data_IF_026073469541
#
_entry.id   IF_026073469541
#
_cell.length_a   1.000
_cell.length_b   1.000
_cell.length_c   1.000
_cell.angle_alpha   90.00
_cell.angle_beta   90.00
_cell.angle_gamma   90.00
#
_symmetry.space_group_name_H-M   'P 1'
#
loop_
_entity.id
_entity.type
_entity.pdbx_description
1 polymer ?
#
# COMPACT_ATOMS: atom_id res chain seq x y z
N UNK A 1 -10.46 24.32 4.15
CA UNK A 1 -10.80 23.63 3.14
C UNK A 1 -10.48 21.94 2.69
N UNK A 2 -9.00 21.57 2.66
CA UNK A 2 -8.74 20.48 2.52
C UNK A 2 -8.59 19.39 2.96
N UNK A 3 -9.21 19.75 4.49
CA UNK A 3 -9.07 18.63 5.86
C UNK A 3 -10.30 18.71 5.41
N UNK A 4 -11.84 19.43 5.59
CA UNK A 4 -13.09 19.73 5.47
C UNK A 4 -13.52 18.47 4.22
N UNK A 5 -12.67 18.50 2.96
CA UNK A 5 -12.98 17.72 1.68
C UNK A 5 -12.16 16.13 2.07
N UNK A 6 -11.30 15.91 2.68
CA UNK A 6 -10.67 14.75 2.96
C UNK A 6 -11.84 13.76 4.13
N UNK A 7 -12.33 14.57 4.95
CA UNK A 7 -13.84 14.21 6.13
C UNK A 7 -15.21 13.98 5.13
N UNK A 8 -15.32 14.91 4.32
CA UNK A 8 -16.97 14.32 3.43
C UNK A 8 -16.43 13.48 2.91
N UNK A 9 -14.70 12.96 2.10
CA UNK A 9 -14.85 11.50 1.32
C UNK A 9 -14.56 10.26 2.12
N UNK A 10 -13.93 10.49 3.43
CA UNK A 10 -14.17 9.56 4.52
C UNK A 10 -15.52 9.28 4.69
N UNK A 11 -16.35 10.19 5.21
CA UNK A 11 -17.70 9.49 5.84
C UNK A 11 -18.58 9.16 4.39
N UNK A 12 -18.27 9.49 3.53
CA UNK A 12 -19.47 8.61 2.38
C UNK A 12 -18.26 7.47 1.64
N UNK A 13 -17.07 6.91 2.44
CA UNK A 13 -16.91 5.78 2.58
C UNK A 13 -16.88 4.82 3.55
N UNK A 14 -17.36 5.43 4.60
CA UNK A 14 -17.58 5.03 5.86
C UNK A 14 -16.43 4.12 6.39
N UNK A 15 -15.46 4.71 6.17
CA UNK A 15 -14.01 4.46 6.93
C UNK A 15 -13.89 5.26 8.43
N UNK A 16 -13.21 4.02 9.39
CA UNK A 16 -13.07 4.86 10.53
C UNK A 16 -12.98 6.42 10.73
N UNK A 17 -13.39 7.54 11.39
CA UNK A 17 -13.12 8.68 11.44
C UNK A 17 -11.96 8.56 12.32
N UNK A 18 -11.72 8.29 13.45
CA UNK A 18 -11.26 8.58 14.44
C UNK A 18 -9.63 9.02 14.36
N UNK A 19 -9.15 8.34 13.15
CA UNK A 19 -7.95 8.99 13.33
C UNK A 19 -7.65 10.30 12.35
N UNK A 20 -8.58 10.63 11.94
CA UNK A 20 -8.92 11.86 11.18
C UNK A 20 -9.19 12.79 12.01
N UNK A 21 -9.91 12.83 13.30
CA UNK A 21 -10.42 13.61 14.37
C UNK A 21 -8.76 13.98 15.18
N UNK A 22 -8.55 13.02 15.38
CA UNK A 22 -7.19 13.11 16.32
C UNK A 22 -5.78 14.09 15.22
N UNK A 23 -5.60 13.50 13.90
CA UNK A 23 -4.86 14.40 13.04
C UNK A 23 -5.36 15.90 12.55
N UNK A 24 -6.31 16.06 12.69
CA UNK A 24 -7.22 17.79 12.48
C UNK A 24 -6.55 17.87 13.95
N UNK A 25 -6.51 17.69 15.23
CA UNK A 25 -6.86 18.07 16.56
C UNK A 25 -5.17 18.53 16.60
N UNK A 26 -4.51 17.40 16.00
CA UNK A 26 -2.35 17.37 16.12
C UNK A 26 -2.35 19.01 15.59
N UNK A 27 -2.94 19.31 13.83
CA UNK A 27 -2.55 20.18 13.12
C UNK A 27 -2.86 21.28 14.01
N UNK A 28 -4.34 22.08 14.41
CA UNK A 28 -4.50 22.83 15.13
C UNK A 28 -3.65 23.29 16.66
N UNK A 29 -3.12 22.23 16.83
CA UNK A 29 -2.50 22.52 18.12
C UNK A 29 -0.95 22.84 17.70
N UNK A 30 -0.41 22.09 17.11
CA UNK A 30 0.92 23.00 16.44
C UNK A 30 0.48 24.47 15.81
N UNK A 31 -0.16 24.38 14.86
CA UNK A 31 -0.86 25.91 14.48
C UNK A 31 -1.04 26.86 15.06
N UNK A 32 -0.85 26.41 16.78
CA UNK A 32 -1.88 27.70 17.84
C UNK A 32 -0.27 27.72 18.85
N UNK A 33 0.55 26.67 18.81
CA UNK A 33 1.75 26.87 19.17
C UNK A 33 2.55 28.98 19.15
N UNK A 34 2.17 29.28 17.70
CA UNK A 34 3.17 30.55 17.59
C UNK A 34 2.33 31.51 18.33
N UNK A 35 1.19 31.42 18.00
CA UNK A 35 0.32 32.06 18.53
C UNK A 35 0.11 32.25 19.69
N UNK A 36 0.00 31.25 20.52
CA UNK A 36 0.17 31.68 22.25
C UNK A 36 1.34 32.08 22.78
N UNK A 37 2.67 32.01 21.92
CA UNK A 37 4.16 32.98 22.25
C UNK A 37 3.86 34.22 22.19
N UNK A 38 3.01 34.61 20.62
CA UNK A 38 3.29 36.06 20.87
C UNK A 38 1.50 36.66 21.51
N UNK A 39 1.10 36.14 22.34
CA UNK A 39 -0.49 36.56 23.10
C UNK A 39 0.35 36.76 24.38
N UNK A 40 1.32 36.47 25.29
CA UNK A 40 1.64 36.56 26.78
C UNK A 40 1.80 37.52 26.78
N UNK A 41 1.83 38.66 25.98
CA UNK A 41 2.18 40.03 26.34
C UNK A 41 0.82 41.01 26.45
N UNK A 42 -0.36 40.66 25.78
CA UNK A 42 -1.54 41.29 26.22
C UNK A 42 -2.71 40.94 26.59
N UNK A 43 -3.47 41.47 27.01
CA UNK A 43 -4.86 40.90 28.01
C UNK A 43 -5.86 40.37 27.49
N UNK A 44 -6.13 40.11 25.96
CA UNK A 44 -6.06 38.77 25.10
C UNK A 44 -6.11 37.54 25.05
N UNK A 45 -4.75 37.53 26.45
CA UNK A 45 -3.93 36.27 26.70
C UNK A 45 -5.23 34.97 27.41
N UNK A 46 -5.99 35.34 28.18
CA UNK A 46 -7.18 34.65 28.74
C UNK A 46 -7.78 33.62 27.78
N UNK A 47 -8.58 34.30 26.81
CA UNK A 47 -8.91 33.85 25.85
C UNK A 47 -8.50 32.78 25.30
N UNK A 48 -6.84 33.26 24.82
CA UNK A 48 -5.76 32.19 24.06
C UNK A 48 -5.19 31.17 25.02
N UNK A 49 -5.42 31.31 25.58
CA UNK A 49 -4.74 29.86 26.73
C UNK A 49 -5.93 29.15 26.96
N UNK A 50 -7.41 29.61 27.07
CA UNK A 50 -8.67 28.86 27.46
C UNK A 50 -8.67 27.85 26.08
N UNK A 51 -8.70 28.89 25.02
CA UNK A 51 -8.41 28.17 23.62
C UNK A 51 -7.47 26.75 23.30
N UNK A 52 -6.53 27.01 23.84
CA UNK A 52 -5.17 26.17 23.78
C UNK A 52 -5.75 25.08 24.76
N UNK A 53 -6.12 25.03 26.23
CA UNK A 53 -6.76 24.15 26.80
C UNK A 53 -7.30 23.01 26.51
N UNK A 54 -8.49 23.70 25.71
CA UNK A 54 -9.61 23.16 25.43
C UNK A 54 -9.08 21.97 23.38
N UNK A 55 -8.44 22.37 23.11
CA UNK A 55 -7.82 22.43 21.81
C UNK A 55 -6.34 21.21 22.48
N UNK A 56 -6.31 20.82 23.59
CA UNK A 56 -5.44 20.32 23.74
C UNK A 56 -6.23 19.04 24.99
N UNK A 57 -7.84 19.24 25.36
CA UNK A 57 -7.90 18.33 25.95
C UNK A 57 -8.89 17.92 24.77
N UNK A 58 -9.43 18.42 24.05
CA UNK A 58 -9.70 17.63 22.73
C UNK A 58 -9.11 16.75 21.85
N UNK A 59 -7.68 16.98 22.04
CA UNK A 59 -6.70 16.31 21.30
C UNK A 59 -6.45 14.93 22.36
N UNK A 60 -6.70 15.50 23.29
CA UNK A 60 -6.75 13.80 24.51
C UNK A 60 -7.53 13.15 24.61
N UNK A 61 -9.03 13.82 24.44
CA UNK A 61 -10.59 13.03 24.22
C UNK A 61 -9.79 11.89 23.02
N UNK A 62 -9.53 12.69 21.84
CA UNK A 62 -9.48 12.11 20.59
C UNK A 62 -8.42 11.27 20.82
N UNK A 63 -7.30 10.70 21.67
CA UNK A 63 -6.56 9.53 21.71
C UNK A 63 -7.52 8.16 22.15
N UNK A 64 -8.91 8.21 23.15
CA UNK A 64 -9.39 7.30 23.53
C UNK A 64 -10.56 7.47 22.66
N UNK A 65 -11.06 7.96 22.12
CA UNK A 65 -12.39 7.78 21.47
C UNK A 65 -12.51 6.50 20.67
N UNK A 66 -11.77 5.83 20.27
CA UNK A 66 -11.41 4.89 19.32
C UNK A 66 -11.16 3.70 19.92
N UNK A 67 -11.76 3.13 20.97
CA UNK A 67 -11.86 1.87 21.65
C UNK A 67 -13.13 1.52 20.93
N UNK A 68 -13.64 1.12 19.72
CA UNK A 68 -14.63 0.18 19.40
C UNK A 68 -14.67 -0.83 19.66
N UNK A 69 -16.13 -1.21 20.66
CA UNK A 69 -15.85 -2.31 21.12
C UNK A 69 -16.49 -3.40 20.00
N UNK A 70 -15.74 -3.97 19.52
CA UNK A 70 -16.41 -5.07 18.84
C UNK A 70 -16.23 -6.48 19.61
N UNK A 71 -16.61 -6.15 20.56
CA UNK A 71 -17.44 -7.24 21.70
C UNK A 71 -17.54 -8.64 20.63
N UNK A 72 -17.11 -9.60 20.54
CA UNK A 72 -17.40 -10.32 19.11
C UNK A 72 -16.19 -10.54 18.22
N UNK A 73 -15.16 -10.44 18.35
CA UNK A 73 -13.56 -11.28 17.99
C UNK A 73 -13.04 -11.90 18.91
N UNK A 74 -12.67 -13.24 18.15
CA UNK A 74 -12.01 -14.41 18.61
C UNK A 74 -10.79 -13.59 19.58
N UNK A 75 -10.52 -14.30 21.00
CA UNK A 75 -10.17 -14.09 21.75
C UNK A 75 -8.12 -14.34 20.79
N UNK A 76 -7.80 -14.84 19.84
CA UNK A 76 -6.81 -15.11 19.06
C UNK A 76 -6.17 -13.95 17.98
N UNK A 77 -7.12 -12.82 18.44
CA UNK A 77 -7.35 -12.05 16.99
C UNK A 77 -6.15 -10.95 16.98
N UNK A 78 -5.20 -10.39 16.22
CA UNK A 78 -4.83 -9.43 16.81
C UNK A 78 -5.06 -7.76 17.38
N UNK A 79 -4.53 -7.54 18.63
CA UNK A 79 -4.84 -6.28 19.23
C UNK A 79 -5.22 -4.71 18.23
N UNK A 80 -4.17 -4.99 17.61
CA UNK A 80 -3.70 -3.73 16.50
C UNK A 80 -5.32 -3.33 15.96
N UNK A 81 -6.21 -4.18 15.51
CA UNK A 81 -7.46 -3.88 14.58
C UNK A 81 -8.03 -3.38 15.83
N UNK A 82 -8.49 -3.55 17.32
CA UNK A 82 -9.39 -2.95 18.42
C UNK A 82 -8.08 -1.50 19.05
N UNK A 83 -7.15 -2.02 18.91
CA UNK A 83 -5.93 -0.77 19.24
C UNK A 83 -6.83 0.88 18.39
N UNK A 84 -6.95 1.88 19.46
CA UNK A 84 -7.16 3.35 19.34
C UNK A 84 -6.00 3.98 18.36
N UNK A 85 -6.17 4.81 17.82
CA UNK A 85 -5.18 5.93 16.89
C UNK A 85 -3.59 5.54 17.19
N UNK A 86 -4.05 6.41 18.94
CA UNK A 86 -2.91 6.84 19.85
C UNK A 86 -1.89 5.28 19.94
N UNK A 87 -2.25 4.61 20.20
CA UNK A 87 -2.42 2.80 20.75
C UNK A 87 -1.31 2.47 19.78
N UNK A 88 -2.07 2.93 18.26
CA UNK A 88 -1.36 2.26 17.28
C UNK A 88 -0.10 2.89 16.77
N UNK A 89 0.09 4.15 17.07
CA UNK A 89 0.82 5.21 16.58
C UNK A 89 2.27 4.72 17.85
N UNK A 90 1.58 4.53 18.63
CA UNK A 90 2.82 4.39 20.13
C UNK A 90 3.24 2.39 20.36
N UNK A 91 2.54 1.75 19.51
CA UNK A 91 2.78 0.65 19.35
C UNK A 91 2.21 0.03 20.73
N UNK A 92 1.44 0.28 21.65
CA UNK A 92 1.00 0.13 22.79
C UNK A 92 0.32 -0.90 22.92
N UNK A 93 -0.77 -1.33 21.99
CA UNK A 93 -1.26 -2.77 21.63
C UNK A 93 0.03 -3.96 21.64
N UNK A 94 1.37 -3.87 21.24
CA UNK A 94 2.41 -4.74 21.19
C UNK A 94 3.13 -5.15 22.43
N UNK A 95 2.89 -3.97 23.46
CA UNK A 95 3.38 -3.99 24.89
C UNK A 95 3.22 -5.08 25.47
N UNK A 96 2.04 -5.85 25.71
CA UNK A 96 1.59 -7.04 26.26
C UNK A 96 2.27 -8.09 26.02
N UNK A 97 2.41 -8.24 24.50
CA UNK A 97 3.62 -9.50 24.22
C UNK A 97 5.32 -8.97 24.26
N UNK A 98 5.42 -7.81 24.06
CA UNK A 98 6.76 -7.39 24.52
C UNK A 98 7.13 -8.08 26.25
N UNK A 99 5.90 -7.63 26.49
CA UNK A 99 6.28 -7.68 28.58
C UNK A 99 6.79 -9.57 28.82
N UNK A 100 5.82 -10.32 27.48
CA UNK A 100 5.41 -11.81 28.05
C UNK A 100 6.96 -12.26 27.17
N UNK A 101 7.29 -11.71 26.15
CA UNK A 101 8.21 -12.50 25.92
C UNK A 101 9.69 -12.02 26.96
N UNK A 102 9.38 -11.19 27.36
CA UNK A 102 10.68 -10.49 28.81
C UNK A 102 10.62 -11.38 29.91
N UNK A 103 9.53 -11.82 30.21
CA UNK A 103 8.96 -12.91 31.66
C UNK A 103 9.61 -14.13 31.15
N UNK A 104 9.01 -14.79 29.55
CA UNK A 104 9.08 -16.01 29.26
C UNK A 104 9.63 -15.81 27.76
N UNK A 105 10.01 -17.18 26.93
CA UNK A 105 10.20 -17.54 25.81
C UNK A 105 8.41 -17.72 24.93
N UNK A 106 8.42 -17.24 24.12
CA UNK A 106 7.34 -16.92 23.52
C UNK A 106 6.77 -17.88 22.16
N UNK A 107 5.69 -18.48 22.16
CA UNK A 107 5.10 -20.05 21.96
C UNK A 107 4.10 -19.50 21.11
N UNK A 108 4.18 -20.52 19.75
CA UNK A 108 3.30 -20.66 19.05
C UNK A 108 2.18 -19.78 19.52
N UNK A 109 1.48 -20.41 20.12
CA UNK A 109 -0.17 -20.28 21.46
C UNK A 109 0.00 -18.64 21.69
N UNK A 110 0.83 -18.10 21.73
CA UNK A 110 0.69 -16.93 22.66
C UNK A 110 0.69 -15.79 21.28
N UNK A 111 1.22 -16.25 20.05
CA UNK A 111 1.09 -15.29 19.49
C UNK A 111 -0.50 -15.28 18.57
N UNK A 112 -0.90 -13.96 18.09
CA UNK A 112 -1.73 -13.93 17.64
C UNK A 112 -1.97 -14.33 15.93
N UNK A 113 -3.39 -14.49 15.23
CA UNK A 113 -3.77 -14.79 14.21
C UNK A 113 -3.53 -14.10 13.43
N UNK A 114 -2.49 -13.95 12.36
CA UNK A 114 -2.19 -13.04 11.44
C UNK A 114 -3.77 -12.42 10.49
N UNK A 115 -3.35 -11.59 10.22
CA UNK A 115 -4.43 -10.63 9.38
C UNK A 115 -4.97 -11.14 8.07
N UNK A 116 -5.79 -11.28 7.55
CA UNK A 116 -6.06 -12.11 6.21
C UNK A 116 -5.71 -11.41 5.33
N UNK A 117 -5.44 -9.84 4.91
CA UNK A 117 -4.35 -8.92 4.14
C UNK A 117 -3.14 -9.53 4.45
N UNK A 118 -2.45 -9.83 5.10
CA UNK A 118 -1.31 -10.33 5.68
C UNK A 118 -1.18 -11.53 5.39
N UNK A 119 -1.89 -12.21 4.79
CA UNK A 119 -2.09 -13.70 4.64
C UNK A 119 -0.40 -13.47 3.31
N UNK A 120 -0.11 -14.29 3.24
CA UNK A 120 0.56 -15.16 2.25
C UNK A 120 -0.72 -15.11 0.51
N UNK A 121 -1.20 -15.57 1.06
CA UNK A 121 -2.54 -15.78 0.00
C UNK A 121 -2.83 -15.02 -0.51
N UNK A 122 -3.19 -13.72 -0.27
CA UNK A 122 -3.26 -12.68 -0.16
C UNK A 122 -2.85 -11.83 -1.60
N UNK A 123 -1.63 -11.86 -0.73
CA UNK A 123 -0.35 -10.92 -1.16
C UNK A 123 0.02 -12.05 -2.93
N UNK A 124 -0.22 -13.20 -2.95
CA UNK A 124 -0.10 -14.07 -4.12
C UNK A 124 -1.22 -13.42 -5.33
N UNK A 125 -2.32 -13.71 -4.72
CA UNK A 125 -3.47 -13.04 -5.60
C UNK A 125 -3.08 -11.80 -5.81
N UNK A 126 -2.79 -10.79 -5.24
CA UNK A 126 -2.66 -9.31 -5.74
C UNK A 126 -1.06 -9.45 -6.73
N UNK A 127 -0.65 -10.30 -6.38
CA UNK A 127 1.15 -10.08 -7.20
C UNK A 127 0.63 -10.84 -8.69
N UNK A 128 -0.59 -12.17 -8.62
CA UNK A 128 -0.81 -12.35 -9.96
C UNK A 128 -1.48 -11.84 -10.73
N UNK A 129 -2.70 -10.96 -9.91
CA UNK A 129 -3.28 -10.24 -10.73
C UNK A 129 -2.10 -8.93 -11.68
N UNK A 130 -1.65 -8.29 -11.21
CA UNK A 130 -0.94 -7.71 -11.69
C UNK A 130 0.00 -8.00 -12.55
N UNK A 131 0.83 -9.33 -12.04
CA UNK A 131 1.42 -9.75 -12.65
C UNK A 131 0.76 -10.17 -14.51
N UNK A 132 -0.60 -10.80 -14.62
CA UNK A 132 -1.44 -11.13 -15.79
C UNK A 132 -1.57 -9.83 -16.52
N UNK A 133 -1.75 -8.32 -15.66
CA UNK A 133 -2.14 -7.49 -16.52
C UNK A 133 -0.70 -6.96 -16.62
N UNK A 134 0.44 -7.04 -16.56
CA UNK A 134 1.66 -6.78 -16.78
C UNK A 134 1.81 -7.45 -17.82
N UNK A 135 1.72 -8.69 -18.71
CA UNK A 135 1.94 -9.51 -19.43
C UNK A 135 1.34 -9.28 -20.44
N UNK A 136 -0.08 -9.00 -20.45
CA UNK A 136 -1.36 -8.85 -21.11
C UNK A 136 -1.00 -7.19 -21.94
N UNK A 137 -0.27 -6.43 -21.22
CA UNK A 137 0.41 -5.15 -21.76
C UNK A 137 1.43 -5.01 -22.46
N UNK A 138 2.33 -6.12 -22.07
CA UNK A 138 3.42 -6.13 -22.96
C UNK A 138 3.48 -7.09 -24.40
N UNK A 139 2.18 -7.70 -24.16
CA UNK A 139 2.16 -8.27 -25.30
C UNK A 139 1.27 -7.47 -26.62
N UNK A 140 0.21 -7.27 -25.90
CA UNK A 140 -0.19 -6.15 -26.56
C UNK A 140 0.21 -4.75 -27.06
N UNK A 141 1.89 -4.41 -26.56
CA UNK A 141 2.52 -3.69 -26.89
C UNK A 141 3.70 -4.18 -28.07
N UNK A 142 3.67 -5.73 -28.24
CA UNK A 142 4.53 -6.57 -29.03
C UNK A 142 3.77 -6.68 -30.46
N UNK A 143 2.31 -6.65 -30.17
CA UNK A 143 1.36 -6.91 -31.51
C UNK A 143 0.69 -5.51 -32.03
N UNK A 144 1.42 -4.60 -31.43
CA UNK A 144 1.23 -3.55 -32.42
C UNK A 144 2.06 -3.36 -32.93
N UNK A 145 3.47 -3.25 -32.52
CA UNK A 145 4.52 -3.09 -33.18
C UNK A 145 4.98 -3.94 -33.98
N UNK A 146 4.41 -5.28 -34.41
CA UNK A 146 4.32 -6.30 -35.13
C UNK A 146 3.00 -6.28 -36.06
N UNK A 147 2.88 -5.78 -37.14
CA UNK A 147 2.04 -5.05 -38.42
C UNK A 147 1.61 -4.15 -39.09
N UNK A 148 2.06 -4.09 -40.48
CA UNK A 148 1.71 -5.55 -41.62
C UNK A 148 3.33 -5.31 -42.38
N UNK A 149 4.21 -6.05 -42.39
CA UNK A 149 5.10 -6.20 -43.65
C UNK A 149 4.51 -8.03 -44.30
N UNK A 150 4.06 -8.77 -43.82
CA UNK A 150 3.41 -10.01 -44.84
C UNK A 150 2.02 -9.80 -44.88
N UNK A 151 1.61 -9.71 -45.83
CA UNK A 151 -0.23 -9.80 -45.99
C UNK A 151 0.31 -9.93 -47.72
N UNK A 152 0.81 -11.39 -47.86
CA UNK A 152 1.10 -11.68 -49.26
C UNK A 152 -0.14 -13.06 -49.22
N UNK A 153 -1.26 -12.49 -50.01
CA UNK A 153 -2.56 -12.95 -50.43
C UNK A 153 -2.36 -14.37 -50.61
N UNK A 154 -2.17 -15.73 -50.39
CA UNK A 154 -2.61 -16.94 -50.73
C UNK A 154 -4.13 -16.88 -51.21
N UNK A 155 -4.22 -17.02 -52.40
CA UNK A 155 -5.51 -17.40 -52.78
C UNK A 155 -5.86 -18.95 -52.57
N UNK A 156 -6.49 -19.18 -52.24
CA UNK A 156 -7.61 -20.58 -52.13
C UNK A 156 -8.35 -20.71 -53.13
N UNK A 157 -7.46 -21.94 -53.79
CA UNK A 157 -8.87 -23.15 -54.47
C UNK A 157 -7.92 -24.51 -54.32
N UNK A 158 -8.30 -25.01 -53.58
CA UNK A 158 -8.81 -26.23 -53.92
C UNK A 158 -7.70 -27.11 -54.20
N UNK A 159 -7.15 -28.13 -53.13
CA UNK A 159 -7.40 -29.41 -53.09
C UNK A 159 -6.49 -30.72 -52.34
N UNK A 160 -7.14 -31.26 -51.71
CA UNK A 160 -6.46 -31.98 -50.66
C UNK A 160 -6.36 -33.65 -51.41
N UNK A 161 -5.14 -34.04 -51.20
CA UNK A 161 -4.89 -35.55 -52.10
C UNK A 161 -3.92 -36.47 -51.54
N UNK A 162 -3.91 -36.67 -50.94
CA UNK A 162 -2.65 -38.20 -50.41
C UNK A 162 -2.14 -38.94 -50.85
N UNK A 163 -0.81 -39.01 -51.38
CA UNK A 163 0.05 -40.07 -51.98
C UNK A 163 0.58 -40.64 -53.19
N UNK A 164 1.89 -40.70 -53.66
CA UNK A 164 2.40 -41.43 -53.85
C UNK A 164 2.79 -41.09 -56.11
N UNK A 165 3.74 -41.62 -56.46
CA UNK A 165 4.30 -41.86 -57.59
C UNK A 165 5.74 -41.01 -58.00
N UNK A 166 6.80 -41.03 -57.48
CA UNK A 166 8.11 -42.02 -58.37
C UNK A 166 8.88 -41.16 -58.94
N UNK A 167 10.28 -41.08 -58.85
CA UNK A 167 11.40 -40.94 -59.59
C UNK A 167 11.83 -39.10 -59.41
N UNK A 168 13.02 -39.07 -59.02
CA UNK A 168 14.32 -39.53 -59.30
C UNK A 168 15.28 -38.21 -58.74
N UNK A 169 16.21 -38.72 -57.74
CA UNK A 169 17.15 -38.23 -57.43
C UNK A 169 17.62 -36.38 -57.34
N UNK A 170 17.35 -36.31 -56.13
CA UNK A 170 18.24 -34.84 -55.18
C UNK A 170 18.32 -35.18 -53.66
N UNK A 171 19.46 -35.16 -53.39
CA UNK A 171 19.52 -35.48 -51.18
C UNK A 171 19.01 -34.03 -51.08
N UNK A 172 17.77 -34.00 -50.56
CA UNK A 172 17.78 -32.45 -49.60
C UNK A 172 17.69 -32.82 -48.33
N UNK A 173 18.72 -32.12 -47.31
CA UNK A 173 19.08 -32.70 -45.97
C UNK A 173 17.67 -31.58 -45.47
N UNK A 174 17.21 -32.23 -44.91
CA UNK A 174 15.75 -31.84 -44.16
C UNK A 174 16.58 -31.21 -42.62
N UNK A 175 16.54 -29.70 -42.61
CA UNK A 175 16.65 -28.88 -41.63
C UNK A 175 15.33 -28.84 -41.23
N UNK A 176 14.60 -29.74 -40.78
CA UNK A 176 13.42 -29.22 -40.10
C UNK A 176 13.53 -28.01 -38.79
N UNK A 177 13.62 -26.53 -38.94
CA UNK A 177 13.78 -25.56 -38.44
C UNK A 177 12.53 -25.60 -37.51
N UNK A 178 12.67 -26.02 -36.15
CA UNK A 178 12.16 -26.17 -35.09
C UNK A 178 11.81 -24.29 -35.37
N UNK A 179 10.42 -24.12 -35.38
CA UNK A 179 10.04 -22.47 -35.63
C UNK A 179 9.75 -22.33 -33.83
N UNK A 180 10.79 -21.88 -33.14
CA UNK A 180 10.73 -21.25 -31.75
C UNK A 180 9.28 -20.88 -31.40
N UNK A 181 8.75 -21.15 -30.45
CA UNK A 181 7.58 -20.45 -29.92
C UNK A 181 7.71 -18.78 -29.41
N UNK A 182 7.34 -18.31 -30.46
CA UNK A 182 7.44 -16.39 -30.03
C UNK A 182 7.69 -16.47 -28.68
N UNK A 183 8.71 -16.34 -28.00
CA UNK A 183 9.41 -16.05 -26.79
C UNK A 183 8.40 -14.80 -26.41
N UNK A 184 7.76 -14.75 -25.28
CA UNK A 184 6.87 -13.78 -25.14
C UNK A 184 7.43 -13.14 -24.34
N UNK A 185 7.72 -11.69 -24.23
CA UNK A 185 8.66 -11.18 -23.61
C UNK A 185 8.54 -11.07 -21.82
N UNK A 186 9.41 -11.28 -21.05
CA UNK A 186 9.19 -12.13 -20.45
C UNK A 186 8.65 -10.38 -19.31
N UNK A 187 7.97 -10.70 -18.68
CA UNK A 187 7.10 -9.30 -17.90
C UNK A 187 8.16 -8.95 -16.74
N UNK A 188 8.69 -7.60 -16.55
CA UNK A 188 9.19 -6.62 -15.39
C UNK A 188 8.70 -7.64 -13.87
N UNK A 189 9.70 -8.29 -13.57
CA UNK A 189 9.14 -8.77 -11.97
C UNK A 189 9.50 -7.62 -11.16
N UNK A 190 10.37 -7.11 -11.59
CA UNK A 190 10.73 -5.60 -10.45
C UNK A 190 9.91 -4.72 -10.52
N UNK A 191 8.68 -4.65 -12.00
CA UNK A 191 7.82 -3.60 -11.58
C UNK A 191 6.70 -3.98 -11.31
N UNK A 192 6.36 -5.64 -11.42
CA UNK A 192 5.20 -6.01 -10.82
C UNK A 192 5.34 -6.15 -9.33
N UNK A 193 6.05 -6.31 -8.96
CA UNK A 193 6.87 -6.13 -7.13
C UNK A 193 6.55 -4.10 -6.88
N UNK A 194 7.01 -3.75 -7.52
CA UNK A 194 6.78 -2.36 -7.22
C UNK A 194 5.32 -2.05 -7.01
N UNK A 195 4.67 -2.51 -7.83
CA UNK A 195 3.32 -2.29 -8.29
C UNK A 195 2.51 -2.42 -7.26
N UNK A 196 2.41 -3.83 -6.43
CA UNK A 196 2.18 -4.11 -5.16
C UNK A 196 2.02 -3.75 -4.09
N UNK A 197 3.86 -3.21 -3.83
CA UNK A 197 4.16 -2.52 -2.81
C UNK A 197 4.31 -1.12 -2.35
N UNK A 198 3.42 -0.58 -3.73
CA UNK A 198 3.69 0.88 -3.63
C UNK A 198 3.10 1.84 -3.08
N UNK A 199 2.02 1.35 -2.25
CA UNK A 199 1.22 2.08 -1.22
C UNK A 199 2.05 1.98 0.20
N UNK A 200 2.93 0.78 1.00
CA UNK A 200 3.83 0.78 1.75
C UNK A 200 5.14 1.77 1.49
N UNK A 201 5.82 1.30 0.39
CA UNK A 201 7.12 2.18 0.01
C UNK A 201 6.45 3.75 -0.19
N UNK A 202 5.44 4.19 -0.50
CA UNK A 202 5.40 5.94 -0.88
C UNK A 202 5.34 6.05 1.34
N UNK A 203 4.17 5.54 2.01
CA UNK A 203 4.19 5.73 3.07
C UNK A 203 5.57 5.67 3.69
N UNK A 204 6.04 4.61 3.51
CA UNK A 204 7.73 4.61 4.07
C UNK A 204 8.85 6.26 3.81
N UNK A 205 8.34 6.35 2.53
CA UNK A 205 9.04 7.59 1.99
C UNK A 205 8.65 8.53 2.77
N UNK A 206 7.59 8.57 2.61
CA UNK A 206 7.09 10.03 3.37
C UNK A 206 6.82 10.32 4.70
N UNK A 207 7.23 9.48 5.54
CA UNK A 207 7.36 9.31 7.09
C UNK A 207 9.27 9.17 6.87
N UNK A 208 10.04 8.92 6.04
CA UNK A 208 11.30 9.33 5.65
C UNK A 208 11.52 10.63 5.66
N UNK A 209 11.11 11.05 4.62
CA UNK A 209 10.78 13.12 4.40
C UNK A 209 10.29 13.64 5.69
N UNK A 210 9.48 13.06 6.43
CA UNK A 210 9.23 14.10 7.92
C UNK A 210 10.22 13.36 8.86
N UNK A 211 11.13 12.54 9.16
CA UNK A 211 11.94 12.47 9.71
C UNK A 211 12.99 13.49 9.30
N UNK A 212 13.80 13.70 8.33
CA UNK A 212 14.28 14.25 7.54
C UNK A 212 14.24 16.17 7.96
N UNK A 213 13.10 16.34 7.78
CA UNK A 213 12.57 17.74 7.92
C UNK A 213 13.03 17.75 9.93
N UNK A 214 12.17 17.26 10.16
CA UNK A 214 12.20 16.93 12.19
C UNK A 214 13.72 17.20 12.27
N UNK A 215 14.26 16.49 12.11
CA UNK A 215 16.09 16.45 12.02
C UNK A 215 16.74 17.87 12.04
N UNK A 216 16.25 18.61 10.97
CA UNK A 216 16.81 19.40 10.82
C UNK A 216 16.00 21.08 11.73
N UNK A 217 15.26 20.71 12.43
CA UNK A 217 14.72 21.55 13.51
C UNK A 217 15.01 21.28 14.80
N UNK A 218 15.86 20.36 15.20
CA UNK A 218 16.55 19.68 16.42
C UNK A 218 17.58 21.27 16.53
N UNK A 219 18.53 20.98 15.73
CA UNK A 219 19.67 22.46 15.65
C UNK A 219 19.15 23.48 15.74
N UNK A 220 18.15 24.17 15.46
CA UNK A 220 17.34 25.08 15.18
C UNK A 220 15.99 25.77 16.43
N UNK A 221 16.50 24.69 17.51
CA UNK A 221 15.43 24.79 18.98
C UNK A 221 16.46 25.13 19.45
N UNK A 222 17.72 25.01 19.23
CA UNK A 222 19.27 24.74 20.51
C UNK A 222 19.78 25.77 20.22
N UNK A 223 19.43 26.81 19.10
CA UNK A 223 20.03 28.31 18.98
C UNK A 223 19.10 29.04 19.56
#
# INVERSE_FOLDING_TARGET
>A
IFFVIVELTFKRKAIRTSGLVFTTWIFFFFAFLPKLSSSIDMPSSIVSISLFILIFYELFLSCFANVSGELYMDEKTCPRKKASFLNHLIYGWFWRMAITGWKRPIIRDDLWKLERSDKADNLVRIWEFNYKSNVQRGNAQLTVNYSPLIKTKVFDNGIAGYLTAEDENVPQTSHITYCNESSAKSPSIPWTLFLCFKWTLLSATVVNIVQVVLQFVGPQILK
#
